data_IF_992069067072
#
_entry.id   IF_992069067072
#
_cell.length_a   1.000
_cell.length_b   1.000
_cell.length_c   1.000
_cell.angle_alpha   90.00
_cell.angle_beta   90.00
_cell.angle_gamma   90.00
#
_symmetry.space_group_name_H-M   'P 1'
#
loop_
_entity.id
_entity.type
_entity.pdbx_description
1 polymer ?
#
# COMPACT_ATOMS: atom_id res chain seq x y z
N UNK A 1 -0.57 -28.08 29.01
CA UNK A 1 -1.53 -28.73 28.24
C UNK A 1 -1.76 -27.33 26.95
N UNK A 2 -0.73 -26.75 26.01
CA UNK A 2 -0.97 -25.85 25.29
C UNK A 2 -2.15 -26.22 24.50
N UNK A 3 -2.93 -25.46 24.08
CA UNK A 3 -4.39 -25.63 23.57
C UNK A 3 -4.39 -25.35 21.97
N UNK A 4 -4.70 -26.77 21.34
CA UNK A 4 -4.77 -26.78 19.87
C UNK A 4 -5.33 -25.92 19.20
N UNK A 5 -5.10 -24.56 19.13
CA UNK A 5 -5.21 -23.30 18.73
C UNK A 5 -4.42 -23.08 17.15
N UNK A 6 -3.50 -23.50 17.29
CA UNK A 6 -2.49 -23.04 16.34
C UNK A 6 -2.49 -23.57 14.97
N UNK A 7 -3.08 -25.01 14.65
CA UNK A 7 -3.36 -25.48 13.04
C UNK A 7 -4.66 -25.20 12.28
N UNK A 8 -5.65 -24.86 13.03
CA UNK A 8 -6.72 -24.25 12.39
C UNK A 8 -6.72 -22.78 11.70
N UNK A 9 -6.06 -21.96 12.39
CA UNK A 9 -6.05 -20.80 12.05
C UNK A 9 -4.76 -20.57 10.89
N UNK A 10 -3.79 -21.33 10.95
CA UNK A 10 -2.57 -21.28 9.47
C UNK A 10 -3.35 -21.63 8.29
N UNK A 11 -4.73 -22.29 8.29
CA UNK A 11 -5.15 -22.99 6.91
C UNK A 11 -6.33 -21.94 6.50
N UNK A 12 -6.79 -21.31 7.92
CA UNK A 12 -7.58 -19.63 7.73
C UNK A 12 -7.08 -18.96 6.90
N UNK A 13 -5.96 -18.30 7.13
CA UNK A 13 -4.66 -17.58 6.61
C UNK A 13 -4.99 -17.73 5.19
N UNK A 14 -4.77 -18.65 4.82
CA UNK A 14 -4.30 -19.11 2.97
C UNK A 14 -5.46 -18.74 2.24
N UNK A 15 -6.31 -18.69 2.84
CA UNK A 15 -8.15 -17.91 2.15
C UNK A 15 -7.97 -16.88 1.81
N UNK A 16 -7.16 -15.87 2.65
CA UNK A 16 -7.03 -14.12 2.42
C UNK A 16 -7.22 -13.73 1.07
N UNK A 17 -6.09 -14.37 0.24
CA UNK A 17 -5.88 -13.62 -1.16
C UNK A 17 -4.48 -15.05 -1.62
N UNK A 18 -4.73 -14.83 -3.26
CA UNK A 18 -3.83 -15.65 -3.63
C UNK A 18 -2.40 -15.87 -3.55
N UNK A 19 -2.14 -14.69 -2.40
CA UNK A 19 -0.43 -14.60 -1.99
C UNK A 19 -0.63 -15.00 -0.94
N UNK A 20 -1.04 -15.42 -0.03
CA UNK A 20 -1.13 -16.10 1.39
C UNK A 20 -1.40 -17.71 0.99
N UNK A 21 -2.19 -17.94 0.04
CA UNK A 21 -2.24 -19.37 -0.41
C UNK A 21 -0.70 -19.89 -0.75
N UNK A 22 0.20 -18.72 -1.67
CA UNK A 22 1.16 -19.34 -2.19
C UNK A 22 2.23 -19.33 -0.79
N UNK A 23 1.78 -18.69 0.44
CA UNK A 23 3.13 -18.96 2.14
C UNK A 23 2.45 -20.61 2.47
N UNK A 24 3.56 -21.34 1.53
CA UNK A 24 3.41 -22.56 1.91
C UNK A 24 4.88 -23.28 2.97
N UNK A 25 5.16 -22.65 3.75
CA UNK A 25 5.61 -22.56 4.83
C UNK A 25 4.51 -23.04 6.09
N UNK A 26 4.61 -23.89 7.24
CA UNK A 26 4.47 -23.84 8.47
C UNK A 26 4.57 -22.13 8.69
N UNK A 27 3.73 -21.36 9.32
CA UNK A 27 3.81 -20.27 10.10
C UNK A 27 4.31 -20.39 11.85
N UNK A 28 5.26 -20.39 11.53
CA UNK A 28 5.84 -20.87 13.23
C UNK A 28 4.94 -19.60 13.86
N UNK A 29 4.49 -20.77 14.85
CA UNK A 29 3.12 -20.09 16.04
C UNK A 29 3.96 -19.07 17.22
N UNK A 30 3.71 -17.59 17.16
CA UNK A 30 4.07 -16.79 17.46
C UNK A 30 2.96 -16.78 19.00
N UNK A 31 3.64 -16.45 19.79
CA UNK A 31 2.90 -15.85 21.00
C UNK A 31 2.31 -14.65 21.27
N UNK A 32 0.92 -14.95 21.89
CA UNK A 32 -0.01 -13.72 22.08
C UNK A 32 1.01 -13.43 23.70
N UNK A 33 0.81 -12.01 23.56
CA UNK A 33 1.47 -11.29 25.18
C UNK A 33 0.42 -12.10 26.14
N UNK A 34 0.98 -12.05 27.29
CA UNK A 34 0.36 -12.64 28.44
C UNK A 34 0.68 -12.03 29.88
N UNK A 35 1.62 -10.40 29.77
CA UNK A 35 1.94 -10.15 30.96
C UNK A 35 2.60 -8.86 30.83
N UNK A 36 2.37 -7.94 31.68
CA UNK A 36 2.90 -6.60 31.22
C UNK A 36 4.54 -6.74 30.72
N UNK A 37 5.03 -5.55 29.85
CA UNK A 37 5.73 -5.48 29.63
C UNK A 37 6.92 -3.98 29.70
N UNK A 38 8.20 -3.76 30.18
CA UNK A 38 8.75 -2.54 29.77
C UNK A 38 10.12 -2.50 28.49
N UNK A 39 9.87 -2.08 27.71
CA UNK A 39 10.73 -2.06 26.61
C UNK A 39 11.03 -0.41 25.77
N UNK A 40 11.97 -0.50 24.84
CA UNK A 40 12.33 1.23 24.53
C UNK A 40 11.73 1.62 23.24
N UNK A 41 11.31 0.32 22.87
CA UNK A 41 10.09 0.86 21.45
C UNK A 41 8.86 -0.18 20.86
N UNK A 42 7.76 -0.25 21.74
CA UNK A 42 6.73 -0.64 20.97
C UNK A 42 5.51 -0.43 19.48
N UNK A 43 6.10 -1.12 19.05
CA UNK A 43 5.16 -0.85 17.64
C UNK A 43 3.89 -2.09 17.54
N UNK A 44 2.19 -0.99 17.14
CA UNK A 44 1.43 -1.80 17.27
C UNK A 44 0.86 -1.60 15.24
N UNK A 45 0.88 -3.03 14.88
CA UNK A 45 0.63 -3.43 14.10
C UNK A 45 1.71 -4.33 13.34
N UNK A 46 1.79 -5.13 12.82
CA UNK A 46 2.95 -6.05 11.71
C UNK A 46 2.56 -6.45 11.02
N UNK A 47 1.81 -4.98 10.05
CA UNK A 47 2.11 -5.35 8.73
C UNK A 47 3.39 -4.40 8.44
N UNK A 48 3.80 -3.94 7.16
CA UNK A 48 4.76 -3.59 6.31
C UNK A 48 5.28 -2.36 6.96
N UNK A 49 4.35 -1.53 7.49
CA UNK A 49 4.77 0.03 8.35
C UNK A 49 5.77 -0.49 9.54
N UNK A 50 4.66 -1.48 10.61
CA UNK A 50 5.47 -2.26 11.84
C UNK A 50 6.98 -2.77 11.64
N UNK A 51 6.73 -3.30 10.73
CA UNK A 51 7.93 -4.59 10.14
C UNK A 51 9.17 -3.61 9.41
N UNK A 52 9.25 -2.99 8.30
CA UNK A 52 10.13 -2.03 8.38
C UNK A 52 10.79 -0.69 9.51
N UNK A 53 9.66 -0.75 10.42
CA UNK A 53 10.40 0.47 11.26
C UNK A 53 11.10 -0.73 12.23
N UNK A 54 10.29 -1.93 13.00
CA UNK A 54 11.31 -2.81 13.64
C UNK A 54 12.13 -2.96 12.88
N UNK A 55 12.89 -3.68 11.42
CA UNK A 55 13.86 -3.82 10.85
C UNK A 55 14.86 -2.83 11.18
N UNK A 56 14.93 -1.29 10.57
CA UNK A 56 15.52 -0.55 10.63
C UNK A 56 15.88 0.52 11.79
N UNK A 57 15.37 -0.16 12.85
CA UNK A 57 15.52 0.03 14.41
C UNK A 57 16.52 -0.71 14.95
N UNK A 58 16.14 -2.23 14.49
CA UNK A 58 16.98 -3.02 15.05
C UNK A 58 18.36 -3.70 14.58
N UNK A 59 18.50 -2.70 12.67
CA UNK A 59 19.69 -2.18 12.36
C UNK A 59 20.48 -0.88 12.56
N UNK A 60 19.60 0.32 13.01
CA UNK A 60 20.11 1.41 13.43
C UNK A 60 21.01 1.30 14.48
N UNK A 61 20.05 0.55 15.79
CA UNK A 61 21.03 0.28 16.82
C UNK A 61 20.16 -0.77 17.99
N UNK A 62 21.14 -1.86 17.43
CA UNK A 62 20.69 -3.40 18.24
C UNK A 62 20.37 -3.53 19.65
N UNK A 63 20.98 -2.58 20.36
CA UNK A 63 20.84 -2.21 21.97
C UNK A 63 19.32 -2.35 22.02
N UNK A 64 18.34 -1.58 21.35
CA UNK A 64 17.02 -1.21 21.54
C UNK A 64 16.21 -2.48 21.62
N UNK A 65 15.51 -2.69 22.83
CA UNK A 65 14.55 -3.73 23.28
C UNK A 65 13.04 -3.25 22.27
N UNK A 66 13.03 -3.63 21.06
CA UNK A 66 11.50 -3.30 20.11
C UNK A 66 10.61 -4.55 20.28
N UNK A 67 9.57 -4.21 20.71
CA UNK A 67 8.22 -5.65 20.52
C UNK A 67 7.62 -5.13 19.70
N UNK A 68 6.92 -6.16 18.66
CA UNK A 68 5.41 -5.53 17.94
C UNK A 68 4.49 -6.44 18.27
N UNK A 69 3.28 -5.97 18.39
CA UNK A 69 2.28 -6.60 18.38
C UNK A 69 0.77 -6.49 17.40
N UNK A 70 0.67 -7.59 16.74
CA UNK A 70 -0.26 -7.84 15.85
C UNK A 70 -1.41 -8.55 16.57
N UNK A 71 -2.38 -8.03 16.09
CA UNK A 71 -3.94 -8.54 16.29
C UNK A 71 -3.96 -10.32 15.94
N UNK A 72 -3.71 -10.50 14.75
CA UNK A 72 -3.84 -11.36 14.03
C UNK A 72 -2.75 -12.18 13.69
N UNK A 73 -1.91 -12.38 12.30
CA UNK A 73 -0.97 -12.41 12.31
C UNK A 73 0.15 -11.29 11.23
N UNK A 74 1.11 -11.57 11.37
CA UNK A 74 1.74 -10.37 10.47
C UNK A 74 1.92 -10.62 9.16
N UNK A 75 1.52 -9.42 8.72
CA UNK A 75 1.25 -9.37 7.50
C UNK A 75 -0.77 -9.71 7.00
N UNK A 76 -1.09 -9.70 7.96
CA UNK A 76 -2.82 -10.61 7.73
C UNK A 76 -3.41 -8.88 6.83
N UNK A 77 -2.99 -7.44 7.21
CA UNK A 77 -3.82 -6.38 6.97
C UNK A 77 -3.61 -6.29 5.37
N UNK A 78 -3.67 -5.34 4.99
CA UNK A 78 -3.02 -4.72 3.33
C UNK A 78 -1.67 -5.37 3.19
N UNK A 79 -0.87 -5.13 4.13
CA UNK A 79 0.37 -5.99 3.62
C UNK A 79 0.97 -7.59 3.04
N UNK A 80 -0.28 -8.58 3.37
CA UNK A 80 -0.24 -9.79 2.66
C UNK A 80 -1.67 -9.64 1.35
N UNK A 81 -2.19 -8.05 1.42
CA UNK A 81 -3.35 -9.05 0.63
C UNK A 81 -3.50 -7.29 -0.94
N UNK A 82 -2.42 -6.82 -0.94
CA UNK A 82 -2.34 -5.50 -1.72
C UNK A 82 -1.86 -6.48 -3.20
N UNK A 83 -1.61 -5.11 -4.32
CA UNK A 83 -1.64 -5.81 -5.71
C UNK A 83 0.05 -5.87 -5.91
N UNK A 84 0.70 -6.06 -5.29
CA UNK A 84 2.28 -6.83 -4.98
C UNK A 84 2.96 -5.30 -6.09
N UNK A 85 2.81 -4.52 -5.92
CA UNK A 85 3.32 -3.11 -6.45
C UNK A 85 4.05 -2.32 -5.57
N UNK A 86 5.84 -2.59 -5.86
CA UNK A 86 6.85 -1.61 -5.17
C UNK A 86 7.03 -0.49 -5.99
N UNK A 87 6.15 0.22 -5.88
CA UNK A 87 6.01 1.94 -6.90
C UNK A 87 6.83 2.68 -6.09
N UNK A 88 7.09 3.87 -6.88
CA UNK A 88 8.15 4.74 -6.33
C UNK A 88 6.67 6.10 -6.38
N UNK A 89 5.33 5.96 -6.69
CA UNK A 89 4.33 6.38 -6.32
C UNK A 89 3.92 7.11 -4.85
N UNK A 90 3.67 8.20 -4.83
CA UNK A 90 3.55 8.77 -3.56
C UNK A 90 2.05 9.78 -3.43
N UNK A 91 1.29 9.43 -2.57
CA UNK A 91 -0.32 9.53 -2.20
C UNK A 91 -0.68 11.05 -2.62
N UNK A 92 0.51 11.81 -2.87
CA UNK A 92 0.76 13.60 -2.67
C UNK A 92 1.22 13.79 -3.73
N UNK A 93 0.33 14.09 -4.93
CA UNK A 93 1.10 14.59 -6.29
C UNK A 93 1.92 15.62 -6.58
N UNK A 94 3.55 15.27 -7.03
CA UNK A 94 4.03 16.25 -7.00
C UNK A 94 3.95 18.04 -7.22
N UNK A 95 3.11 18.10 -8.23
CA UNK A 95 2.50 19.41 -7.78
C UNK A 95 1.85 20.04 -7.18
N UNK A 96 0.80 19.14 -5.76
CA UNK A 96 0.87 19.31 -5.07
C UNK A 96 1.94 19.49 -3.86
N UNK A 97 3.03 18.91 -3.72
CA UNK A 97 4.20 19.00 -2.80
C UNK A 97 4.87 20.18 -3.06
N UNK A 98 5.25 20.50 -4.49
CA UNK A 98 5.85 21.59 -5.47
C UNK A 98 5.07 22.78 -4.37
N UNK A 99 3.98 22.89 -5.00
CA UNK A 99 3.35 24.02 -4.24
C UNK A 99 3.09 24.05 -2.42
N UNK A 100 2.82 23.16 -1.87
CA UNK A 100 3.07 23.41 -0.38
C UNK A 100 4.48 23.57 0.63
N UNK A 101 5.84 23.02 -0.24
CA UNK A 101 6.91 23.12 0.20
C UNK A 101 7.92 23.30 -0.62
N UNK A 102 7.60 23.59 -1.73
CA UNK A 102 8.44 24.00 -2.74
C UNK A 102 9.29 22.88 -3.57
N UNK A 103 9.82 23.69 -4.65
CA UNK A 103 10.29 22.29 -5.89
C UNK A 103 11.40 21.41 -5.19
N UNK A 104 12.14 22.23 -4.49
CA UNK A 104 13.62 20.92 -3.69
C UNK A 104 12.81 19.90 -3.11
N UNK A 105 12.26 20.61 -1.93
CA UNK A 105 11.29 19.41 -1.05
C UNK A 105 10.53 18.46 -1.90
N UNK A 106 10.22 18.95 -2.94
CA UNK A 106 9.31 17.94 -3.90
C UNK A 106 10.11 16.45 -4.59
N UNK A 107 11.38 17.50 -5.25
CA UNK A 107 12.34 16.27 -5.79
C UNK A 107 13.09 15.12 -4.99
N UNK A 108 13.28 15.86 -3.74
CA UNK A 108 13.45 14.76 -2.74
C UNK A 108 12.71 14.16 -1.90
N UNK A 109 11.58 14.43 -2.08
CA UNK A 109 10.53 13.27 -1.85
C UNK A 109 10.63 12.31 -2.93
N UNK A 110 10.27 12.99 -4.38
CA UNK A 110 10.11 12.05 -5.44
C UNK A 110 11.56 10.97 -6.14
N UNK A 111 12.82 11.50 -5.22
CA UNK A 111 14.34 10.79 -5.66
C UNK A 111 14.44 9.78 -4.54
N UNK A 112 13.78 10.02 -3.26
CA UNK A 112 14.10 9.45 -1.97
C UNK A 112 12.71 7.91 -1.88
N UNK A 113 11.44 8.01 -2.99
CA UNK A 113 10.58 7.45 -3.22
C UNK A 113 10.81 6.32 -4.35
N UNK A 114 11.91 7.15 -5.24
CA UNK A 114 12.52 5.99 -6.88
C UNK A 114 13.73 4.74 -5.74
N UNK A 115 14.28 5.56 -4.67
CA UNK A 115 15.86 5.17 -4.19
C UNK A 115 14.86 3.82 -3.40
N UNK A 116 13.29 4.07 -2.74
CA UNK A 116 13.28 2.95 -2.08
C UNK A 116 12.63 1.69 -2.63
N UNK A 117 12.35 1.87 -4.03
CA UNK A 117 12.17 0.48 -4.56
C UNK A 117 13.26 -0.15 -4.80
N UNK A 118 14.56 0.28 -4.73
CA UNK A 118 15.54 -0.68 -4.97
C UNK A 118 16.18 -1.22 -3.49
N UNK A 119 15.94 -0.37 -2.72
CA UNK A 119 16.23 -0.37 -1.31
C UNK A 119 15.86 -1.82 -0.57
N UNK A 120 14.11 -1.67 -1.11
CA UNK A 120 13.43 -3.20 -0.67
C UNK A 120 14.04 -3.84 -1.36
N UNK A 121 14.29 -4.39 -2.55
CA UNK A 121 14.99 -4.86 -3.04
C UNK A 121 16.06 -5.66 -2.89
N UNK A 122 16.79 -4.73 -2.61
CA UNK A 122 18.17 -4.93 -2.29
C UNK A 122 18.34 -5.61 -0.69
N UNK A 123 17.67 -5.24 0.44
CA UNK A 123 17.18 -5.25 1.60
C UNK A 123 16.24 -7.20 1.43
N UNK A 124 15.33 -7.33 0.78
CA UNK A 124 14.67 -8.83 0.78
C UNK A 124 15.70 -9.92 0.22
N UNK A 125 16.98 -9.34 -0.76
CA UNK A 125 17.94 -9.94 -0.97
C UNK A 125 18.89 -9.84 0.06
N UNK A 126 19.54 -9.05 0.85
CA UNK A 126 20.00 -9.53 1.52
C UNK A 126 19.94 -9.99 2.94
N UNK A 127 18.57 -9.95 3.48
CA UNK A 127 17.97 -11.07 4.26
C UNK A 127 17.49 -11.89 4.23
N UNK A 128 17.61 -12.74 2.62
CA UNK A 128 17.51 -13.77 1.96
C UNK A 128 15.73 -14.53 1.84
N UNK A 129 15.00 -13.22 1.80
CA UNK A 129 13.37 -13.15 1.63
C UNK A 129 13.12 -13.65 0.07
N UNK A 130 13.06 -14.56 -0.51
CA UNK A 130 12.86 -14.65 -2.13
C UNK A 130 11.12 -14.29 -1.70
N UNK A 131 11.07 -12.85 -2.23
CA UNK A 131 9.37 -12.59 -2.51
C UNK A 131 9.62 -12.12 -3.89
N UNK A 132 9.84 -12.84 -4.98
CA UNK A 132 9.69 -13.19 -6.45
C UNK A 132 9.62 -11.40 -6.72
N UNK A 133 10.47 -11.21 -6.06
CA UNK A 133 11.05 -9.12 -6.35
C UNK A 133 11.85 -9.03 -8.05
N UNK A 134 10.94 -8.19 -8.83
CA UNK A 134 11.39 -8.03 -10.07
C UNK A 134 11.04 -6.50 -10.41
N UNK A 135 12.52 -5.62 -10.64
CA UNK A 135 12.13 -4.32 -11.59
C UNK A 135 11.87 -4.12 -12.34
N UNK A 136 10.48 -4.17 -12.88
CA UNK A 136 10.36 -4.47 -14.94
C UNK A 136 9.76 -3.09 -14.91
N UNK A 137 9.57 -2.41 -13.91
CA UNK A 137 9.05 -0.88 -14.13
C UNK A 137 7.08 -0.69 -14.14
N UNK A 138 6.52 0.16 -14.44
CA UNK A 138 5.00 0.07 -14.64
C UNK A 138 4.91 0.73 -16.02
N UNK A 139 3.65 0.31 -16.08
CA UNK A 139 3.42 1.07 -17.84
C UNK A 139 2.06 1.58 -17.79
N UNK A 140 1.41 2.29 -17.97
CA UNK A 140 0.03 3.43 -17.68
C UNK A 140 -0.76 3.53 -19.05
N UNK A 141 -1.55 2.32 -19.46
CA UNK A 141 -2.15 1.99 -20.81
C UNK A 141 -3.27 3.71 -21.61
N UNK A 142 -2.91 3.54 -22.44
CA UNK A 142 -4.38 4.66 -23.24
C UNK A 142 -4.31 4.17 -24.40
N UNK A 143 -6.13 4.68 -24.31
CA UNK A 143 -6.63 3.31 -25.17
C UNK A 143 -8.23 4.17 -25.29
N UNK A 144 -7.48 5.92 -25.39
CA UNK A 144 -8.71 6.59 -25.76
C UNK A 144 -7.99 7.63 -25.98
N UNK A 145 -8.36 8.57 -26.91
CA UNK A 145 -7.57 10.25 -26.95
C UNK A 145 -8.11 11.06 -25.50
N UNK A 146 -8.89 10.61 -25.09
CA UNK A 146 -8.71 11.67 -23.59
C UNK A 146 -8.26 10.93 -22.59
N UNK A 147 -7.55 10.02 -22.67
CA UNK A 147 -6.40 9.28 -21.87
C UNK A 147 -5.33 9.67 -22.35
N UNK A 148 -4.90 9.79 -23.82
CA UNK A 148 -3.82 10.49 -24.08
C UNK A 148 -3.65 11.58 -24.00
N UNK A 149 -4.49 12.83 -23.87
CA UNK A 149 -4.47 13.98 -22.98
C UNK A 149 -3.57 14.03 -21.91
N UNK A 150 -4.49 13.28 -21.25
CA UNK A 150 -4.09 13.03 -19.95
C UNK A 150 -2.30 12.57 -19.10
N UNK A 151 -2.13 11.41 -19.91
CA UNK A 151 -1.19 11.04 -20.32
C UNK A 151 0.58 12.10 -20.80
N UNK A 152 -0.03 12.51 -21.67
CA UNK A 152 0.75 13.32 -22.39
C UNK A 152 1.43 14.69 -21.43
N UNK A 153 -0.14 15.12 -20.60
CA UNK A 153 0.36 16.76 -19.59
C UNK A 153 1.08 15.83 -18.36
N UNK A 154 0.85 14.64 -17.99
CA UNK A 154 1.90 14.44 -16.80
C UNK A 154 2.64 14.26 -17.18
N UNK A 155 3.28 13.49 -18.57
CA UNK A 155 4.69 13.83 -18.96
C UNK A 155 5.31 15.07 -18.91
N UNK A 156 4.52 16.39 -20.03
CA UNK A 156 4.73 17.66 -19.41
C UNK A 156 5.23 18.23 -18.45
N UNK A 157 4.38 17.85 -17.11
CA UNK A 157 4.23 18.13 -15.98
C UNK A 157 5.74 17.92 -15.49
N UNK A 158 5.84 16.49 -15.20
CA UNK A 158 6.88 15.55 -15.09
C UNK A 158 8.68 16.49 -15.43
N UNK A 159 8.75 16.91 -16.56
CA UNK A 159 9.53 17.48 -17.76
C UNK A 159 9.67 19.28 -17.08
N UNK A 160 8.49 19.74 -16.46
CA UNK A 160 8.49 21.07 -16.04
C UNK A 160 8.98 21.23 -14.76
N UNK A 161 8.90 19.76 -13.95
CA UNK A 161 9.25 19.62 -12.35
C UNK A 161 10.93 19.45 -12.76
N UNK A 162 11.43 18.72 -13.70
CA UNK A 162 12.70 17.99 -13.91
C UNK A 162 13.26 17.22 -14.25
N UNK A 163 12.31 16.60 -14.44
CA UNK A 163 12.08 14.80 -14.49
C UNK A 163 12.86 15.01 -16.07
N UNK A 164 13.25 13.69 -16.53
CA UNK A 164 13.38 13.22 -17.83
C UNK A 164 12.75 11.86 -18.23
N UNK A 165 13.35 11.51 -19.44
CA UNK A 165 12.85 10.14 -19.88
C UNK A 165 13.22 9.08 -18.92
N UNK A 166 14.43 9.49 -18.37
CA UNK A 166 14.69 8.05 -17.11
C UNK A 166 13.50 7.99 -16.19
N UNK A 167 12.97 9.15 -15.57
CA UNK A 167 11.82 8.78 -15.15
C UNK A 167 10.84 8.42 -14.87
N UNK A 168 10.05 9.17 -16.39
CA UNK A 168 8.75 9.01 -16.70
C UNK A 168 8.92 9.39 -18.55
N UNK A 169 8.31 8.52 -19.49
CA UNK A 169 8.08 9.34 -20.42
C UNK A 169 7.25 8.41 -21.50
N UNK A 170 6.54 8.78 -22.26
CA UNK A 170 5.94 8.61 -23.31
C UNK A 170 6.35 6.95 -23.80
N UNK A 171 5.32 5.80 -24.19
CA UNK A 171 5.63 5.03 -25.14
C UNK A 171 4.70 5.24 -26.61
N UNK A 172 5.61 5.14 -27.56
CA UNK A 172 4.18 5.06 -28.90
C UNK A 172 3.74 3.60 -28.74
N UNK A 173 2.62 3.34 -29.84
CA UNK A 173 1.71 2.44 -30.19
C UNK A 173 2.96 0.95 -29.97
N UNK A 174 3.74 1.28 -30.84
CA UNK A 174 4.77 0.27 -31.15
C UNK A 174 5.72 -0.49 -29.90
N UNK A 175 6.14 0.52 -29.55
CA UNK A 175 6.99 0.04 -28.17
C UNK A 175 6.07 -0.15 -27.11
N UNK A 176 4.63 0.16 -27.00
CA UNK A 176 3.93 -0.11 -25.65
C UNK A 176 3.32 -1.42 -26.04
N UNK A 177 3.11 -2.05 -27.50
CA UNK A 177 3.19 -3.63 -27.69
C UNK A 177 3.98 -4.38 -27.35
N UNK A 178 5.54 -3.91 -27.79
CA UNK A 178 6.86 -4.45 -27.26
C UNK A 178 6.97 -5.26 -25.42
N UNK A 179 6.32 -4.34 -24.49
CA UNK A 179 6.50 -4.41 -23.65
C UNK A 179 4.90 -4.84 -22.67
N UNK A 180 3.55 -4.35 -23.23
CA UNK A 180 2.15 -5.15 -23.45
C UNK A 180 1.37 -5.03 -24.35
N UNK A 181 0.89 -6.10 -24.79
CA UNK A 181 -0.24 -6.57 -25.83
C UNK A 181 -1.27 -6.42 -25.65
N UNK A 182 -1.62 -5.28 -24.42
CA UNK A 182 -3.52 -4.91 -24.62
C UNK A 182 -4.24 -4.59 -25.73
N UNK A 183 -5.28 -4.73 -25.78
CA UNK A 183 -6.37 -4.81 -26.49
C UNK A 183 -6.49 -3.00 -26.79
N UNK A 184 -6.65 -2.57 -27.68
CA UNK A 184 -7.09 -1.34 -28.40
C UNK A 184 -5.92 0.00 -27.51
N UNK A 185 -4.48 -0.79 -26.64
CA UNK A 185 -3.80 0.54 -26.66
C UNK A 185 -3.09 1.37 -27.91
N UNK A 186 -3.50 2.97 -27.55
CA UNK A 186 -2.59 3.71 -28.72
C UNK A 186 -1.56 4.69 -28.25
N UNK A 187 -1.21 3.72 -27.35
CA UNK A 187 0.09 4.02 -26.59
C UNK A 187 0.09 3.83 -24.88
N UNK A 188 1.63 4.55 -24.09
CA UNK A 188 1.65 4.23 -23.05
C UNK A 188 2.53 5.44 -22.30
N UNK A 189 2.18 5.43 -21.05
CA UNK A 189 3.38 6.47 -20.14
C UNK A 189 3.90 5.18 -19.35
N UNK A 190 5.18 5.05 -18.99
CA UNK A 190 6.17 4.29 -18.73
C UNK A 190 7.42 4.69 -17.60
N UNK A 191 7.49 4.17 -16.52
CA UNK A 191 8.48 4.10 -15.36
C UNK A 191 9.18 3.37 -15.21
N UNK A 192 10.67 2.93 -14.83
CA UNK A 192 11.36 2.55 -14.77
C UNK A 192 11.57 1.67 -12.77
N UNK A 193 10.40 2.76 -11.93
CA UNK A 193 10.82 2.74 -11.03
C UNK A 193 9.56 2.02 -10.05
N UNK A 194 8.94 1.07 -10.20
CA UNK A 194 8.57 0.11 -9.57
C UNK A 194 9.10 -1.26 -10.30
N UNK A 195 8.55 -2.36 -8.89
CA UNK A 195 8.94 -3.63 -8.78
C UNK A 195 7.62 -4.24 -8.51
N UNK A 196 7.83 -5.53 -9.44
CA UNK A 196 6.58 -6.81 -9.01
C UNK A 196 7.20 -7.17 -6.89
N UNK A 197 6.42 -7.61 -6.40
CA UNK A 197 6.57 -8.23 -5.16
C UNK A 197 5.66 -9.35 -5.34
N UNK A 198 5.48 -10.63 -4.07
CA UNK A 198 4.74 -11.26 -3.71
C UNK A 198 4.33 -10.62 -2.30
N UNK A 199 3.34 -10.38 -1.94
CA UNK A 199 3.26 -8.97 -0.55
C UNK A 199 3.63 -10.07 0.59
N UNK A 200 2.81 -10.92 0.70
CA UNK A 200 2.78 -12.23 1.57
C UNK A 200 4.32 -12.56 2.23
N UNK A 201 4.81 -13.13 1.01
CA UNK A 201 6.34 -13.75 1.52
C UNK A 201 7.23 -12.47 1.72
N UNK A 202 6.99 -11.37 1.25
CA UNK A 202 7.81 -9.90 2.06
C UNK A 202 7.34 -10.22 2.66
N UNK A 203 6.17 -9.73 3.71
CA UNK A 203 5.62 -9.48 4.75
C UNK A 203 6.01 -10.76 5.87
N UNK A 204 5.82 -11.42 5.55
CA UNK A 204 6.29 -13.24 6.32
C UNK A 204 7.89 -13.22 6.30
N UNK A 205 8.33 -13.07 5.54
CA UNK A 205 10.24 -12.78 5.44
C UNK A 205 10.58 -11.68 6.28
N UNK A 206 10.24 -10.38 6.11
CA UNK A 206 10.13 -9.43 7.19
C UNK A 206 9.96 -9.33 8.73
N UNK A 207 9.20 -10.31 8.68
CA UNK A 207 8.98 -11.18 10.30
C UNK A 207 9.95 -11.95 10.81
N UNK A 208 10.35 -12.44 9.91
CA UNK A 208 11.78 -13.85 10.50
C UNK A 208 12.84 -12.72 10.20
N UNK A 209 13.00 -12.37 9.52
CA UNK A 209 14.13 -11.18 9.49
C UNK A 209 14.30 -10.52 11.03
N UNK A 210 13.26 -9.81 11.04
CA UNK A 210 13.46 -9.00 12.76
C UNK A 210 13.26 -9.60 13.53
N UNK A 211 13.01 -10.87 13.75
CA UNK A 211 13.07 -11.57 14.84
C UNK A 211 14.59 -12.35 14.70
N UNK A 212 15.13 -12.59 13.92
CA UNK A 212 16.42 -12.40 13.77
C UNK A 212 17.36 -11.54 14.30
N UNK A 213 17.01 -10.39 14.11
CA UNK A 213 17.56 -9.14 14.37
C UNK A 213 17.46 -9.12 16.00
N UNK A 214 16.46 -9.77 16.84
CA UNK A 214 16.28 -9.82 18.48
C UNK A 214 15.37 -8.77 18.81
N UNK A 215 13.96 -8.34 17.70
CA UNK A 215 12.79 -7.83 18.32
C UNK A 215 11.88 -9.06 18.17
N UNK A 216 10.98 -8.62 19.28
CA UNK A 216 10.04 -9.85 19.44
C UNK A 216 8.41 -9.69 19.30
N UNK A 217 7.90 -10.60 18.46
CA UNK A 217 6.57 -10.45 17.51
C UNK A 217 5.38 -11.10 18.35
N UNK A 218 4.80 -10.16 19.06
CA UNK A 218 3.54 -10.89 19.63
C UNK A 218 2.14 -10.71 18.96
N UNK A 219 1.99 -12.10 18.06
CA UNK A 219 0.62 -12.30 17.35
C UNK A 219 -0.50 -12.76 18.22
N UNK A 220 -2.05 -12.48 17.59
CA UNK A 220 -2.87 -12.54 18.68
C UNK A 220 -3.05 -11.53 19.79
N UNK A 221 -2.60 -10.34 20.16
CA UNK A 221 -2.59 -9.76 20.56
C UNK A 221 -3.36 -8.23 20.48
N UNK A 222 -4.51 -8.25 20.48
CA UNK A 222 -5.36 -7.28 19.99
C UNK A 222 -5.24 -5.68 20.98
N UNK A 223 -5.00 -4.73 20.63
CA UNK A 223 -4.38 -3.70 20.88
C UNK A 223 -5.34 -2.41 21.23
N UNK A 224 -6.19 -2.62 22.86
CA UNK A 224 -7.13 -1.56 22.92
C UNK A 224 -7.24 -0.50 23.00
N UNK A 225 -6.03 -0.16 23.35
CA UNK A 225 -5.70 1.81 23.63
C UNK A 225 -4.69 2.03 23.49
N UNK A 226 -4.02 3.64 23.17
CA UNK A 226 -2.52 3.81 23.12
C UNK A 226 -2.80 4.95 23.83
N UNK A 227 -1.84 5.20 24.83
CA UNK A 227 -1.67 6.24 26.16
C UNK A 227 -0.40 6.93 25.43
N UNK A 228 -0.81 8.34 25.34
CA UNK A 228 0.16 9.42 25.49
C UNK A 228 1.20 9.50 26.52
N UNK A 229 2.52 9.19 26.85
CA UNK A 229 3.35 9.41 27.49
C UNK A 229 3.09 11.09 28.36
N UNK A 230 3.48 11.36 29.59
CA UNK A 230 3.55 12.70 30.45
C UNK A 230 4.38 13.05 30.75
N UNK A 231 4.97 14.10 31.76
CA UNK A 231 5.88 14.36 32.58
C UNK A 231 6.75 13.15 33.66
N UNK A 232 7.11 12.32 33.57
CA UNK A 232 7.75 10.94 34.43
C UNK A 232 6.53 9.79 34.38
N UNK A 233 5.79 9.78 32.91
CA UNK A 233 5.36 8.34 33.24
C UNK A 233 5.45 8.24 31.64
N UNK A 234 5.62 6.83 31.01
CA UNK A 234 5.79 7.22 29.52
C UNK A 234 5.06 6.48 28.76
N UNK A 235 4.81 6.86 27.52
CA UNK A 235 3.32 5.88 26.93
C UNK A 235 3.28 4.72 27.07
N UNK A 236 2.08 4.23 26.93
CA UNK A 236 1.69 2.55 26.88
C UNK A 236 0.77 2.22 26.14
N UNK A 237 0.93 0.86 25.87
CA UNK A 237 -0.24 0.31 25.54
C UNK A 237 -0.83 -0.60 25.85
N UNK A 238 -2.44 -0.14 26.03
CA UNK A 238 -3.25 -1.67 26.52
C UNK A 238 -3.59 -2.34 25.57
N UNK A 239 -3.21 -4.04 26.29
CA UNK A 239 -3.50 -5.09 25.25
C UNK A 239 -5.00 -6.03 25.96
N UNK A 240 -5.07 -6.75 25.18
CA UNK A 240 -6.16 -8.09 25.80
C UNK A 240 -5.13 -9.15 26.41
N UNK A 241 -3.88 -8.80 26.43
CA UNK A 241 -2.85 -9.71 27.39
C UNK A 241 -2.07 -9.03 28.39
N UNK A 242 -2.23 -7.80 28.79
CA UNK A 242 -1.18 -6.74 28.99
C UNK A 242 -1.12 -5.28 28.91
N UNK A 243 -0.07 -4.76 29.45
CA UNK A 243 0.04 -3.72 29.16
C UNK A 243 1.22 -3.65 29.05
N UNK A 244 1.98 -2.87 27.77
CA UNK A 244 3.11 -2.35 27.17
C UNK A 244 3.74 -1.15 27.62
N UNK A 245 4.62 -0.87 28.46
CA UNK A 245 5.65 0.49 28.57
C UNK A 245 6.90 0.66 27.49
N UNK A 246 6.50 1.79 27.66
CA UNK A 246 7.91 2.30 26.18
C UNK A 246 8.38 3.86 26.03
N UNK A 247 9.56 3.45 25.79
CA UNK A 247 9.89 5.19 25.98
C UNK A 247 9.25 5.90 24.41
N UNK A 248 9.28 4.85 23.10
CA UNK A 248 8.23 5.46 22.07
C UNK A 248 6.91 4.41 21.78
N UNK A 249 5.59 4.42 21.25
CA UNK A 249 5.16 3.51 20.74
C UNK A 249 4.98 4.52 19.38
N UNK A 250 5.13 3.56 18.26
CA UNK A 250 4.77 3.73 17.03
C UNK A 250 3.64 2.98 16.42
N UNK A 251 2.74 3.91 16.13
CA UNK A 251 1.03 3.27 15.49
C UNK A 251 1.02 3.22 14.05
N UNK A 252 1.39 1.99 13.57
CA UNK A 252 1.53 1.38 12.06
C UNK A 252 -0.26 0.65 12.14
N UNK A 253 -0.63 1.08 12.42
CA UNK A 253 -2.44 0.57 12.10
C UNK A 253 -2.96 0.83 10.75
N UNK A 254 -2.54 1.72 10.08
CA UNK A 254 -3.17 1.88 8.69
C UNK A 254 -4.36 2.10 8.84
N UNK A 255 -5.62 1.55 7.89
CA UNK A 255 -6.82 1.16 7.99
C UNK A 255 -7.74 0.95 9.37
N UNK A 256 -6.98 0.03 10.38
CA UNK A 256 -7.23 -0.33 11.69
C UNK A 256 -7.28 0.92 12.30
N UNK A 257 -6.91 2.03 12.03
CA UNK A 257 -6.77 3.36 12.58
C UNK A 257 -7.97 3.66 13.77
N UNK A 258 -9.13 3.74 12.86
CA UNK A 258 -10.03 4.36 13.36
C UNK A 258 -10.76 3.82 14.82
N UNK A 259 -10.51 2.27 14.65
CA UNK A 259 -11.13 1.59 15.83
C UNK A 259 -10.22 1.77 16.70
N UNK A 260 -9.34 2.81 17.24
CA UNK A 260 -8.50 2.74 18.46
C UNK A 260 -9.27 4.18 18.96
N UNK A 261 -9.27 4.38 20.25
CA UNK A 261 -10.04 4.79 20.47
C UNK A 261 -9.25 6.60 20.74
N UNK A 262 -10.21 7.80 20.35
CA UNK A 262 -9.95 9.58 19.74
C UNK A 262 -9.40 9.31 18.44
N UNK A 263 -9.47 8.55 17.35
CA UNK A 263 -8.79 8.41 16.07
C UNK A 263 -9.76 8.02 15.22
N UNK A 264 -11.14 7.90 15.76
CA UNK A 264 -12.18 7.39 14.88
C UNK A 264 -12.22 8.22 12.86
N UNK A 265 -12.17 9.41 13.16
CA UNK A 265 -11.55 10.40 12.50
C UNK A 265 -10.61 10.60 11.52
N UNK A 266 -9.64 9.69 11.67
CA UNK A 266 -8.13 10.59 11.28
C UNK A 266 -8.04 9.80 9.37
N UNK A 267 -8.58 8.52 9.60
CA UNK A 267 -8.59 7.91 8.58
C UNK A 267 -9.67 7.19 7.88
N UNK A 268 -9.94 6.94 6.83
CA UNK A 268 -11.03 6.21 6.35
C UNK A 268 -10.69 4.88 5.58
N UNK A 269 -11.19 4.20 5.94
CA UNK A 269 -10.74 3.03 5.19
C UNK A 269 -12.02 2.66 3.77
N UNK A 270 -11.32 2.37 2.85
CA UNK A 270 -11.72 2.00 1.54
C UNK A 270 -11.17 0.97 1.31
N UNK A 271 -12.16 -0.01 0.45
CA UNK A 271 -11.84 -1.19 -0.26
C UNK A 271 -11.20 -1.14 -1.70
N UNK A 272 -10.06 -2.05 -1.84
CA UNK A 272 -9.66 -2.34 -3.09
C UNK A 272 -9.80 -4.10 -3.10
N UNK A 273 -10.37 -4.02 -4.41
CA UNK A 273 -10.57 -5.54 -4.82
C UNK A 273 -9.92 -6.34 -5.74
N UNK A 274 -9.78 -7.89 -5.89
CA UNK A 274 -8.71 -7.80 -6.54
C UNK A 274 -9.45 -9.23 -7.13
N UNK A 275 -8.73 -9.92 -8.30
CA UNK A 275 -9.12 -11.52 -8.92
C UNK A 275 -7.65 -11.85 -9.14
N UNK A 276 -7.07 -12.74 -9.34
CA UNK A 276 -6.43 -13.96 -10.13
C UNK A 276 -7.12 -14.73 -11.09
N UNK A 277 -6.35 -14.95 -12.03
CA UNK A 277 -6.57 -16.12 -13.51
C UNK A 277 -5.73 -17.20 -12.92
N UNK A 278 -6.11 -18.16 -13.37
CA UNK A 278 -5.44 -19.78 -13.16
C UNK A 278 -4.58 -19.49 -14.04
N UNK A 279 -3.09 -20.33 -14.28
CA UNK A 279 -1.71 -19.76 -14.84
C UNK A 279 -1.84 -19.64 -16.02
N UNK A 280 -2.03 -19.07 -17.10
CA UNK A 280 -1.89 -18.65 -18.10
C UNK A 280 -0.92 -19.25 -18.91
N UNK A 281 -1.14 -20.09 -20.28
CA UNK A 281 -0.23 -20.82 -21.15
C UNK A 281 1.15 -19.68 -21.70
N UNK A 282 1.98 -20.41 -22.22
CA UNK A 282 3.20 -19.48 -23.30
C UNK A 282 2.54 -18.74 -24.06
N UNK A 283 1.93 -19.68 -25.30
CA UNK A 283 1.08 -18.37 -26.03
C UNK A 283 0.38 -17.18 -26.05
N UNK A 284 0.07 -17.49 -24.47
CA UNK A 284 -0.64 -16.18 -23.91
C UNK A 284 0.33 -14.98 -23.94
N UNK A 285 0.88 -15.52 -22.86
CA UNK A 285 2.36 -14.31 -22.51
C UNK A 285 2.95 -14.28 -23.91
N UNK A 286 3.59 -14.84 -24.91
CA UNK A 286 4.00 -14.64 -26.17
C UNK A 286 3.02 -13.51 -26.91
N UNK A 287 2.41 -13.51 -26.69
CA UNK A 287 1.54 -12.14 -27.00
C UNK A 287 0.88 -11.27 -25.94
N UNK A 288 1.16 -11.79 -24.84
CA UNK A 288 0.18 -10.11 -23.82
C UNK A 288 1.82 -9.20 -23.24
N UNK A 289 2.89 -10.10 -23.92
CA UNK A 289 3.85 -9.62 -23.61
C UNK A 289 4.37 -9.52 -21.66
N UNK A 290 4.75 -8.52 -20.88
CA UNK A 290 5.19 -8.40 -19.78
C UNK A 290 6.37 -9.21 -19.48
N UNK A 291 7.52 -9.94 -20.59
CA UNK A 291 8.66 -10.66 -20.12
C UNK A 291 9.85 -9.60 -18.90
N UNK A 292 9.24 -8.90 -18.89
CA UNK A 292 10.15 -7.70 -17.63
C UNK A 292 9.35 -8.05 -16.32
N UNK A 293 8.20 -8.79 -16.41
CA UNK A 293 7.10 -8.27 -15.79
C UNK A 293 6.88 -6.79 -14.68
N UNK A 294 6.63 -5.74 -15.91
CA UNK A 294 6.25 -4.69 -15.65
C UNK A 294 4.43 -4.37 -15.25
N UNK A 295 4.58 -3.75 -14.19
CA UNK A 295 3.04 -3.60 -13.86
C UNK A 295 2.17 -3.06 -14.57
N UNK A 296 0.72 -2.87 -14.80
CA UNK A 296 0.29 -2.47 -15.36
C UNK A 296 -1.25 -2.04 -14.97
N UNK A 297 -1.42 -0.59 -15.96
CA UNK A 297 -2.96 0.30 -15.30
C UNK A 297 -3.31 0.64 -16.52
N UNK A 298 -4.16 1.66 -16.54
CA UNK A 298 -4.96 2.38 -17.58
C UNK A 298 -4.71 3.80 -17.03
N UNK A 299 -5.20 5.20 -17.78
CA UNK A 299 -5.70 6.66 -17.45
C UNK A 299 -6.84 6.50 -17.10
N UNK A 300 -7.95 5.45 -16.72
CA UNK A 300 -9.06 5.97 -16.62
C UNK A 300 -9.25 6.33 -15.12
N UNK A 301 -9.92 6.94 -14.69
CA UNK A 301 -10.31 7.61 -13.24
C UNK A 301 -10.78 6.66 -12.28
N UNK A 302 -11.07 5.39 -12.45
CA UNK A 302 -11.55 4.47 -11.53
C UNK A 302 -10.44 3.06 -11.68
N UNK A 303 -9.55 3.52 -10.51
CA UNK A 303 -7.96 2.91 -10.61
C UNK A 303 -7.88 1.57 -11.08
N UNK A 304 -7.31 0.91 -12.03
CA UNK A 304 -7.09 -0.86 -12.31
C UNK A 304 -5.55 -0.95 -12.12
N UNK A 305 -5.36 -1.58 -11.89
CA UNK A 305 -3.63 -2.13 -11.24
C UNK A 305 -3.65 -3.76 -11.99
N UNK A 306 -2.55 -4.56 -12.63
CA UNK A 306 -2.19 -5.39 -12.54
C UNK A 306 -0.67 -5.58 -13.06
N UNK A 307 -0.80 -7.03 -12.51
CA UNK A 307 0.88 -7.69 -12.94
C UNK A 307 0.66 -9.45 -13.02
N UNK A 308 2.26 -9.77 -13.76
CA UNK A 308 1.91 -11.07 -14.20
C UNK A 308 2.93 -11.55 -12.68
N UNK A 309 2.00 -12.11 -12.40
CA UNK A 309 2.59 -13.42 -11.02
C UNK A 309 4.15 -14.42 -11.59
N UNK A 310 4.86 -14.79 -10.37
CA UNK A 310 6.19 -15.71 -10.86
C UNK A 310 5.29 -16.83 -11.47
N UNK A 311 4.58 -17.69 -11.13
CA UNK A 311 3.81 -18.26 -11.35
C UNK A 311 2.86 -18.06 -12.87
N UNK A 312 3.14 -17.49 -13.83
CA UNK A 312 2.60 -17.09 -14.74
C UNK A 312 1.03 -17.00 -14.40
N UNK A 313 0.07 -16.42 -13.68
CA UNK A 313 -0.85 -16.13 -13.42
C UNK A 313 -0.99 -14.24 -13.36
N UNK A 314 -2.09 -13.41 -14.09
CA UNK A 314 -2.64 -12.05 -13.71
C UNK A 314 -3.62 -12.29 -12.65
N UNK A 315 -2.67 -11.37 -11.82
CA UNK A 315 -3.23 -10.84 -10.41
C UNK A 315 -4.11 -9.12 -10.60
N UNK A 316 -5.06 -9.12 -10.53
CA UNK A 316 -5.35 -7.87 -11.54
C UNK A 316 -6.55 -7.21 -10.25
N UNK A 317 -6.67 -5.74 -9.90
CA UNK A 317 -7.66 -5.10 -9.22
C UNK A 317 -7.63 -3.94 -9.18
N UNK A 318 -8.76 -3.28 -8.55
CA UNK A 318 -9.11 -2.03 -8.80
C UNK A 318 -10.06 -1.40 -7.96
N UNK A 319 -10.46 -0.15 -7.43
CA UNK A 319 -10.94 0.67 -6.69
C UNK A 319 -12.98 0.60 -7.30
N UNK A 320 -13.30 0.73 -6.09
CA UNK A 320 -14.77 0.72 -6.92
C UNK A 320 -15.54 0.22 -5.71
N UNK A 321 -15.44 0.00 -4.81
CA UNK A 321 -15.90 -0.98 -3.63
C UNK A 321 -16.82 0.27 -2.52
N UNK A 322 -17.51 0.28 -2.21
CA UNK A 322 -18.36 0.90 -1.73
C UNK A 322 -17.92 1.84 -0.08
N UNK A 323 -17.78 2.49 0.40
CA UNK A 323 -16.95 3.13 1.82
C UNK A 323 -18.32 2.96 2.77
N UNK A 324 -18.10 2.28 3.69
CA UNK A 324 -18.70 1.48 4.59
C UNK A 324 -19.30 2.71 6.03
N UNK A 325 -20.62 3.01 6.02
CA UNK A 325 -20.96 4.03 7.27
C UNK A 325 -19.82 3.77 8.82
N UNK A 326 -19.64 4.65 9.33
CA UNK A 326 -18.96 4.81 10.53
C UNK A 326 -17.53 4.35 10.28
N UNK A 327 -16.88 4.30 9.13
CA UNK A 327 -15.48 3.37 9.06
C UNK A 327 -15.35 1.99 9.46
N UNK A 328 -16.15 1.18 9.55
CA UNK A 328 -16.64 -0.24 10.11
C UNK A 328 -15.57 -0.96 8.81
N UNK A 329 -14.98 -1.62 9.81
CA UNK A 329 -14.27 -2.79 8.62
C UNK A 329 -14.58 -4.39 9.29
N UNK A 330 -15.12 -4.89 7.92
CA UNK A 330 -15.13 -6.68 8.73
C UNK A 330 -14.80 -7.19 7.34
N UNK A 331 -14.11 -8.75 7.50
CA UNK A 331 -14.41 -9.66 6.39
C UNK A 331 -15.28 -9.70 5.31
N UNK A 332 -16.33 -9.33 5.59
CA UNK A 332 -17.49 -9.72 4.85
C UNK A 332 -17.42 -8.40 3.52
N UNK A 333 -16.71 -7.46 3.80
CA UNK A 333 -16.19 -6.16 2.94
C UNK A 333 -15.17 -6.52 2.09
N UNK A 334 -14.23 -7.61 2.49
CA UNK A 334 -13.27 -8.06 1.48
C UNK A 334 -13.47 -8.98 0.05
N UNK A 335 -15.04 -8.66 -0.19
CA UNK A 335 -15.78 -9.50 -1.30
C UNK A 335 -16.80 -8.59 -1.63
N UNK A 336 -16.95 -8.03 -2.62
CA UNK A 336 -18.00 -7.35 -3.16
C UNK A 336 -18.47 -8.05 -5.16
N UNK A 337 -19.01 -9.15 -4.99
CA UNK A 337 -19.62 -10.01 -6.40
C UNK A 337 -19.58 -9.15 -7.68
N UNK A 338 -20.39 -7.83 -7.21
CA UNK A 338 -20.42 -7.06 -8.51
C UNK A 338 -18.97 -6.38 -9.29
N UNK A 339 -18.01 -6.14 -7.96
CA UNK A 339 -16.65 -5.38 -8.17
C UNK A 339 -15.78 -6.49 -8.60
N UNK A 340 -15.62 -7.74 -8.22
CA UNK A 340 -15.12 -8.61 -9.17
C UNK A 340 -15.31 -9.12 -10.64
N UNK A 341 -16.53 -8.75 -10.70
CA UNK A 341 -17.09 -9.01 -11.72
C UNK A 341 -16.79 -8.05 -13.06
N UNK A 342 -17.03 -6.77 -12.57
CA UNK A 342 -16.43 -5.68 -13.09
C UNK A 342 -14.66 -6.05 -13.65
N UNK A 343 -14.27 -6.46 -12.60
CA UNK A 343 -12.90 -6.03 -12.52
C UNK A 343 -12.14 -7.55 -13.68
N UNK A 344 -12.91 -8.61 -13.74
CA UNK A 344 -12.80 -9.86 -14.65
C UNK A 344 -13.60 -9.32 -16.22
N UNK A 345 -14.30 -8.30 -16.18
CA UNK A 345 -14.82 -7.77 -17.50
C UNK A 345 -13.27 -6.80 -18.29
N UNK A 346 -13.44 -6.28 -17.17
CA UNK A 346 -11.86 -5.18 -17.41
C UNK A 346 -10.83 -5.28 -17.45
N UNK A 347 -10.33 -6.93 -17.38
CA UNK A 347 -9.19 -7.53 -17.64
C UNK A 347 -9.28 -8.18 -19.00
N UNK A 348 -10.46 -8.83 -19.33
CA UNK A 348 -11.21 -9.43 -20.62
C UNK A 348 -11.36 -8.09 -21.55
N UNK A 349 -11.35 -7.02 -21.17
CA UNK A 349 -11.19 -5.69 -22.49
C UNK A 349 -10.14 -5.52 -22.71
N UNK A 350 -8.48 -5.53 -21.64
CA UNK A 350 -7.22 -5.75 -21.87
C UNK A 350 -6.71 -6.71 -22.36
N UNK A 351 -6.66 -8.20 -22.29
CA UNK A 351 -6.39 -9.01 -22.72
C UNK A 351 -7.65 -9.88 -23.37
N UNK A 352 -8.46 -10.22 -24.42
CA UNK A 352 -9.45 -10.77 -24.54
C UNK A 352 -9.32 -12.67 -24.31
N UNK A 353 -8.19 -13.10 -24.89
CA UNK A 353 -8.01 -14.45 -24.36
C UNK A 353 -8.41 -14.77 -23.14
N UNK A 354 -8.36 -14.21 -22.11
CA UNK A 354 -8.60 -14.08 -20.85
C UNK A 354 -9.99 -13.95 -20.47
N UNK A 355 -10.60 -13.94 -21.55
CA UNK A 355 -12.46 -13.92 -21.19
C UNK A 355 -12.70 -15.83 -20.93
N UNK A 356 -11.88 -16.88 -21.30
CA UNK A 356 -12.04 -18.05 -21.35
C UNK A 356 -11.39 -18.56 -20.01
N UNK A 357 -10.38 -17.76 -19.70
CA UNK A 357 -9.89 -18.29 -18.67
C UNK A 357 -10.77 -18.30 -17.50
N UNK A 358 -10.15 -19.63 -16.17
CA UNK A 358 -10.54 -19.37 -14.89
C UNK A 358 -9.89 -18.79 -14.03
N UNK A 359 -11.09 -17.61 -13.09
CA UNK A 359 -10.64 -16.92 -11.86
C UNK A 359 -10.61 -17.86 -10.92
N UNK A 360 -9.30 -18.01 -10.35
CA UNK A 360 -9.13 -18.71 -9.16
C UNK A 360 -9.41 -18.37 -7.67
N UNK A 361 -9.05 -17.14 -8.27
CA UNK A 361 -9.21 -15.77 -6.42
C UNK A 361 -9.99 -15.07 -6.34
N UNK A 362 -10.32 -14.34 -5.93
CA UNK A 362 -10.85 -13.10 -5.19
C UNK A 362 -11.11 -12.59 -3.65
N UNK A 363 -10.69 -11.59 -3.56
CA UNK A 363 -10.02 -11.05 -2.58
C UNK A 363 -9.78 -9.28 -2.27
N UNK A 364 -9.65 -8.94 -1.07
CA UNK A 364 -9.61 -7.44 -1.14
C UNK A 364 -9.07 -7.33 0.32
N UNK A 365 -9.06 -5.77 0.57
CA UNK A 365 -8.77 -5.58 1.84
C UNK A 365 -9.23 -3.78 1.77
N UNK A 366 -9.19 -3.14 3.16
CA UNK A 366 -9.31 -1.91 3.26
C UNK A 366 -7.42 -1.38 3.72
N UNK A 367 -7.82 0.26 2.60
CA UNK A 367 -6.78 1.14 2.48
C UNK A 367 -6.99 2.24 3.28
N UNK A 368 -5.94 2.80 3.95
CA UNK A 368 -6.08 3.95 4.96
C UNK A 368 -6.15 5.51 3.83
N UNK A 369 -7.00 6.10 4.38
CA UNK A 369 -7.20 7.34 3.08
C UNK A 369 -7.39 8.80 4.04
N UNK A 370 -5.96 9.66 4.78
CA UNK A 370 -6.27 10.40 5.34
C UNK A 370 -7.18 11.61 4.09
N UNK A 371 -7.92 12.56 5.21
CA UNK A 371 -8.67 13.55 4.32
C UNK A 371 -8.56 14.43 3.42
N UNK A 372 -6.88 14.47 3.49
CA UNK A 372 -6.00 15.53 2.43
C UNK A 372 -5.32 14.81 1.50
N UNK A 373 -5.58 13.06 1.61
CA UNK A 373 -4.74 12.36 0.92
C UNK A 373 -3.11 12.51 1.34
N UNK A 374 -2.49 13.28 2.11
CA UNK A 374 -1.27 13.13 2.25
C UNK A 374 -0.92 12.01 3.17
N UNK A 375 0.28 11.32 2.68
CA UNK A 375 1.02 10.14 3.52
C UNK A 375 2.26 10.84 4.73
N UNK A 376 1.81 10.22 5.81
CA UNK A 376 2.39 11.28 7.06
C UNK A 376 2.97 10.21 7.82
N UNK A 377 4.73 10.45 8.03
CA UNK A 377 5.65 9.78 9.46
C UNK A 377 5.89 10.80 10.34
N UNK A 378 5.65 10.34 11.71
CA UNK A 378 6.00 11.61 12.71
C UNK A 378 6.66 10.94 14.01
N UNK A 379 7.11 11.70 14.87
CA UNK A 379 7.45 11.33 16.44
C UNK A 379 7.37 12.73 16.75
N UNK A 380 6.26 12.54 17.84
CA UNK A 380 6.04 13.67 19.16
C UNK A 380 6.78 13.28 20.34
N UNK A 381 7.86 14.28 20.29
CA UNK A 381 8.71 13.48 21.43
C UNK A 381 8.02 14.34 23.04
N UNK A 382 7.00 15.25 22.86
CA UNK A 382 6.56 15.32 24.44
C UNK A 382 5.46 14.12 24.40
N UNK A 383 4.70 13.40 23.83
CA UNK A 383 4.06 12.17 24.09
C UNK A 383 4.68 11.01 24.31
N UNK A 384 6.00 10.97 23.51
CA UNK A 384 6.23 9.64 23.01
C UNK A 384 5.57 8.91 21.60
N UNK A 385 4.47 9.93 21.52
CA UNK A 385 3.97 8.65 20.32
C UNK A 385 4.61 8.87 18.68
N UNK A 386 4.55 8.27 17.95
CA UNK A 386 5.26 7.95 16.97
C UNK A 386 4.10 7.63 15.76
N UNK A 387 3.99 7.55 14.37
CA UNK A 387 3.19 7.56 13.36
C UNK A 387 3.73 7.40 12.55
N UNK A 388 3.18 6.12 11.67
CA UNK A 388 3.00 6.61 9.73
C UNK A 388 2.11 6.36 9.22
N UNK A 389 1.54 6.26 8.18
CA UNK A 389 0.54 5.70 7.54
C UNK A 389 -0.44 6.60 6.41
N UNK A 390 -1.32 6.28 5.99
CA UNK A 390 -2.07 7.36 5.09
C UNK A 390 -1.98 7.21 3.84
N UNK A 391 -0.99 6.05 2.95
CA UNK A 391 -0.59 5.66 2.09
C UNK A 391 -1.44 5.29 0.69
N UNK A 392 -2.65 5.54 0.87
CA UNK A 392 -3.77 5.70 -0.17
C UNK A 392 -3.87 4.44 -1.10
N UNK A 393 -2.83 3.46 -0.98
CA UNK A 393 -2.60 1.97 -2.23
C UNK A 393 -1.18 1.98 -2.20
N UNK A 394 0.04 2.98 -2.25
CA UNK A 394 0.91 2.91 -2.45
C UNK A 394 2.11 2.48 -1.38
N UNK A 395 1.20 1.83 -0.79
CA UNK A 395 2.01 1.70 0.55
C UNK A 395 3.30 0.65 0.55
N UNK A 396 4.07 -0.30 -0.47
CA UNK A 396 4.85 -1.41 -0.43
C UNK A 396 5.99 -0.98 -0.19
N UNK A 397 6.51 0.29 -1.19
CA UNK A 397 7.99 1.35 -0.96
C UNK A 397 7.43 1.92 0.07
N UNK A 398 6.50 2.71 0.14
CA UNK A 398 6.12 3.98 1.31
C UNK A 398 6.34 3.78 2.61
N UNK A 399 5.87 2.18 3.22
CA UNK A 399 6.13 1.72 4.39
C UNK A 399 8.08 1.54 4.55
N UNK A 400 8.74 1.30 3.88
CA UNK A 400 9.71 0.98 4.15
C UNK A 400 10.73 2.20 3.82
N UNK A 401 10.31 3.54 3.37
CA UNK A 401 10.65 4.83 3.01
C UNK A 401 10.31 5.13 5.23
N UNK A 402 9.44 4.95 5.66
CA UNK A 402 8.43 5.19 6.88
C UNK A 402 9.48 4.64 7.29
N UNK A 403 9.53 3.28 7.89
CA UNK A 403 10.31 2.63 8.76
C UNK A 403 11.92 3.04 9.23
N UNK A 404 12.56 3.54 7.73
CA UNK A 404 13.68 4.21 7.71
C UNK A 404 13.40 5.66 8.28
N UNK A 405 12.50 6.50 7.91
CA UNK A 405 12.41 7.69 8.59
C UNK A 405 12.36 7.42 9.90
N UNK A 406 11.15 6.65 11.20
CA UNK A 406 10.68 6.45 12.15
C UNK A 406 12.27 6.12 12.82
N UNK A 407 12.98 5.19 12.05
CA UNK A 407 14.29 4.55 12.98
C UNK A 407 14.97 5.72 13.13
N UNK A 408 15.32 6.64 12.09
CA UNK A 408 15.96 8.34 11.96
C UNK A 408 15.56 8.68 13.31
N UNK A 409 14.17 9.13 13.33
CA UNK A 409 13.82 10.09 14.15
C UNK A 409 13.79 9.56 16.07
N UNK A 410 13.81 8.22 15.72
CA UNK A 410 13.18 7.60 17.30
C UNK A 410 15.11 7.67 17.99
N UNK A 411 15.84 7.16 16.77
CA UNK A 411 17.54 7.18 17.51
C UNK A 411 17.91 8.49 17.45
N UNK A 412 17.01 9.52 16.94
CA UNK A 412 17.87 10.82 16.96
C UNK A 412 18.70 11.11 15.89
N UNK A 413 18.71 10.55 14.81
CA UNK A 413 19.84 10.83 13.36
C UNK A 413 19.13 12.19 12.65
N UNK A 414 20.03 12.79 12.39
CA UNK A 414 19.83 13.93 11.45
C UNK A 414 19.84 13.65 10.17
N UNK A 415 19.36 12.96 9.46
CA UNK A 415 19.60 12.44 8.17
C UNK A 415 18.65 13.27 6.69
N UNK A 416 18.76 13.16 5.46
CA UNK A 416 17.84 13.42 4.69
C UNK A 416 16.52 13.16 4.85
N UNK A 417 16.28 11.82 5.82
CA UNK A 417 15.29 11.22 5.14
C UNK A 417 13.94 11.89 6.66
N UNK A 418 14.54 12.64 7.18
CA UNK A 418 13.87 13.97 8.86
C UNK A 418 13.92 14.73 8.09
N UNK A 419 13.91 15.29 6.97
CA UNK A 419 13.76 16.70 6.53
C UNK A 419 12.72 16.38 4.99
N UNK A 420 12.08 14.83 5.08
CA UNK A 420 11.32 15.06 3.64
C UNK A 420 10.09 15.88 4.19
N UNK A 421 9.03 16.26 3.28
CA UNK A 421 8.24 16.96 3.42
C UNK A 421 6.68 16.73 4.11
N UNK A 422 7.15 15.27 4.21
CA UNK A 422 6.14 14.53 4.92
C UNK A 422 6.10 13.82 6.38
N UNK A 423 7.13 14.46 7.10
CA UNK A 423 8.07 14.48 8.26
C UNK A 423 6.88 15.29 9.00
N UNK A 424 6.50 15.10 9.88
CA UNK A 424 5.69 15.81 11.38
C UNK A 424 4.10 16.05 10.48
N UNK A 425 3.61 16.41 9.10
CA UNK A 425 2.73 16.01 8.61
C UNK A 425 1.40 15.51 9.21
N UNK A 426 0.05 16.31 9.61
CA UNK A 426 -1.26 15.96 10.50
C UNK A 426 -2.15 16.57 9.79
N UNK A 427 -2.57 15.17 8.98
CA UNK A 427 -3.79 15.53 8.05
C UNK A 427 -5.22 15.88 9.01
N UNK A 428 -6.35 16.88 8.51
CA UNK A 428 -7.37 17.27 8.93
C UNK A 428 -8.03 15.82 9.21
N UNK A 429 -8.73 16.04 10.08
CA UNK A 429 -10.04 14.71 10.79
C UNK A 429 -10.88 15.28 9.79
N UNK A 430 -11.26 13.73 9.14
CA UNK A 430 -12.62 13.30 8.44
C UNK A 430 -13.65 14.19 8.80
N UNK A 431 -14.72 14.70 7.99
CA UNK A 431 -16.18 14.95 8.65
C UNK A 431 -16.71 13.90 9.29
N UNK A 432 -17.37 14.47 10.79
CA UNK A 432 -18.49 12.88 11.42
C UNK A 432 -19.57 12.34 10.12
N UNK A 433 -19.89 11.28 10.92
CA UNK A 433 -21.36 10.81 9.88
C UNK A 433 -22.42 11.77 10.11
N UNK A 434 -23.54 11.98 9.21
CA UNK A 434 -23.13 11.28 8.03
C UNK A 434 -22.54 11.47 6.91
N UNK A 435 -21.84 12.71 7.29
CA UNK A 435 -21.47 13.87 5.86
C UNK A 435 -20.28 12.80 5.02
N UNK A 436 -19.52 12.01 5.83
CA UNK A 436 -18.63 11.55 5.49
C UNK A 436 -18.63 10.52 4.66
N UNK A 437 -19.94 9.54 4.90
CA UNK A 437 -20.47 8.79 4.07
C UNK A 437 -21.13 8.91 2.87
N UNK A 438 -21.97 10.35 2.54
CA UNK A 438 -22.35 11.12 1.85
C UNK A 438 -21.26 11.61 1.17
N UNK A 439 -20.27 11.79 1.15
CA UNK A 439 -18.87 12.46 1.03
C UNK A 439 -18.11 11.50 -0.39
N UNK A 440 -17.77 10.81 0.50
CA UNK A 440 -16.58 9.44 -0.19
C UNK A 440 -17.80 8.65 -0.92
N UNK A 441 -18.67 8.16 -1.00
CA UNK A 441 -19.68 7.35 -1.83
C UNK A 441 -20.20 8.38 -3.00
N UNK A 442 -20.34 9.77 -2.87
CA UNK A 442 -20.36 10.61 -3.87
C UNK A 442 -19.44 10.61 -4.84
N UNK A 443 -17.90 10.69 -4.37
CA UNK A 443 -16.75 11.01 -4.91
C UNK A 443 -16.43 9.72 -5.91
N UNK A 444 -17.04 8.42 -5.20
CA UNK A 444 -16.54 6.70 -6.03
C UNK A 444 -18.05 7.49 -7.42
N UNK A 445 -19.35 7.70 -6.76
CA UNK A 445 -19.73 7.50 -8.09
C UNK A 445 -19.65 8.83 -8.97
N UNK A 446 -18.99 9.70 -8.78
CA UNK A 446 -18.78 11.04 -9.60
C UNK A 446 -17.34 10.42 -10.53
N UNK A 447 -16.38 9.68 -9.83
CA UNK A 447 -15.22 8.64 -11.05
C UNK A 447 -15.86 8.11 -11.88
N UNK A 448 -17.09 6.91 -11.50
CA UNK A 448 -17.81 6.24 -12.31
C UNK A 448 -18.38 6.76 -13.22
N UNK A 449 -18.87 8.01 -13.47
CA UNK A 449 -20.05 8.27 -14.22
C UNK A 449 -18.53 9.39 -15.15
N UNK A 450 -17.51 9.76 -14.67
CA UNK A 450 -16.72 9.88 -15.49
C UNK A 450 -15.96 9.65 -16.38
N UNK A 451 -15.49 8.29 -15.83
CA UNK A 451 -15.07 6.81 -17.21
C UNK A 451 -16.41 6.59 -17.96
N UNK A 452 -17.72 6.99 -17.83
CA UNK A 452 -18.21 6.54 -18.82
C UNK A 452 -18.71 7.27 -19.64
N UNK A 453 -19.14 8.69 -19.39
CA UNK A 453 -18.67 9.83 -20.15
C UNK A 453 -17.63 10.11 -21.47
N UNK A 454 -16.36 9.27 -20.62
CA UNK A 454 -15.71 9.65 -21.64
C UNK A 454 -15.25 8.71 -22.54
N UNK A 455 -15.76 7.56 -22.15
CA UNK A 455 -16.00 6.22 -22.98
C UNK A 455 -16.58 6.54 -24.05
N UNK A 456 -18.47 6.93 -23.90
CA UNK A 456 -19.44 7.68 -24.88
C UNK A 456 -18.84 8.65 -25.70
N UNK A 457 -18.16 9.96 -25.01
CA UNK A 457 -17.92 10.97 -25.77
C UNK A 457 -16.63 11.29 -26.30
N UNK A 458 -15.40 10.49 -26.15
CA UNK A 458 -14.31 10.26 -26.40
C UNK A 458 -13.18 11.74 -26.15
N UNK A 459 -13.70 12.38 -24.94
CA UNK A 459 -13.39 14.13 -24.44
C UNK A 459 -13.10 13.66 -22.88
N UNK A 460 -12.49 14.45 -22.17
CA UNK A 460 -11.88 14.48 -20.85
C UNK A 460 -13.35 14.83 -19.96
N UNK A 461 -13.22 14.09 -18.93
CA UNK A 461 -14.85 15.10 -18.04
C UNK A 461 -14.36 15.88 -17.80
N UNK A 462 -15.37 16.95 -17.77
CA UNK A 462 -15.52 18.21 -16.89
C UNK A 462 -15.81 17.85 -15.16
N UNK A 463 -16.51 16.89 -14.94
CA UNK A 463 -16.73 16.44 -13.36
C UNK A 463 -15.57 15.93 -13.03
N UNK A 464 -14.59 14.86 -13.76
CA UNK A 464 -13.59 14.51 -13.20
C UNK A 464 -12.61 15.42 -12.77
N UNK A 465 -12.38 16.92 -13.70
CA UNK A 465 -11.74 18.27 -13.15
C UNK A 465 -12.09 18.70 -12.29
N UNK A 466 -13.21 18.91 -12.21
CA UNK A 466 -14.00 19.68 -10.95
C UNK A 466 -14.10 18.94 -9.72
N UNK A 467 -13.94 17.32 -9.55
CA UNK A 467 -13.59 17.08 -8.52
C UNK A 467 -11.89 17.20 -8.09
N UNK A 468 -11.28 16.69 -8.90
CA UNK A 468 -9.47 16.82 -8.70
C UNK A 468 -9.52 18.29 -8.17
N UNK A 469 -10.05 19.12 -8.81
CA UNK A 469 -9.54 20.51 -8.08
C UNK A 469 -10.58 20.50 -6.54
N UNK A 470 -11.63 20.03 -6.42
CA UNK A 470 -12.09 19.94 -5.12
C UNK A 470 -11.39 18.90 -3.62
N UNK A 471 -10.79 18.22 -4.44
CA UNK A 471 -9.64 16.95 -3.53
C UNK A 471 -8.28 17.65 -3.60
N UNK A 472 -8.06 19.06 -4.23
CA UNK A 472 -6.92 19.37 -3.96
C UNK A 472 -5.59 18.88 -5.08
N UNK A 473 -6.16 18.23 -6.14
CA UNK A 473 -5.26 17.11 -7.16
C UNK A 473 -5.17 17.94 -8.19
#
# INVERSE_FOLDING_TARGET
>A
MAPAVAAGAASGYQRLSLWWEGVTVPLPPRPALTEDLSVDVCIVGAGFTGLWTAHSLARADPSLRVVVLEREAAGFGASGRNGGWCSALFATSDAALARQHGVDAMRAMHRAMQETVDVVGTTAASEGIDCHFVKGGSVDLVRSEAQRVRALAEVDEARSLGFDDDDVRWLGPEETAEVVGAAGAIGATFTPHCAVVQPALLARGLAEAVEGHGVRIYEHTEVLDIRAGEPGDPPSVVTSGGTVRADVVVRATEAWTPTLPGLARAIVPVYSLMVATEPLGEDFWARAGLESRATFADHRHMIIYGQRTADGRIAFGGRGAPYHYGSTVRPDFDSEPAVHALLRQTLAELFPEVADARFTHAWGGPLGIPRDWHSSVGLDHATGLAWAGGYVGDGVSTTNLAGRTLADLITGADTALTRLPWVGHVSPRWEPEPLRWLGVNAGLWTMKLADRSETRRGRPSRLAGAMGRLLGQ
#
